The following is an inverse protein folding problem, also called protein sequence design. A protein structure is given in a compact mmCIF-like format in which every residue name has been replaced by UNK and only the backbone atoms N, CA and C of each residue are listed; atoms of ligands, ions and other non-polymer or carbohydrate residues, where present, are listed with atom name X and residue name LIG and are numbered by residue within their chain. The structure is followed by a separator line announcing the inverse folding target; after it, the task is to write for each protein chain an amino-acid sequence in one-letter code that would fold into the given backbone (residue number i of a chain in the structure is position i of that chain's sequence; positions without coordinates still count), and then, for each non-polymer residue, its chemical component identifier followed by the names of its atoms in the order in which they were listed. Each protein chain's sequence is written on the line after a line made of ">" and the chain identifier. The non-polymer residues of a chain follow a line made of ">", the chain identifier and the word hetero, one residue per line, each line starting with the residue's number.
data_IF_451052741690
#
_entry.id   IF_451052741690
#
_cell.length_a   1.000
_cell.length_b   1.000
_cell.length_c   1.000
_cell.angle_alpha   90.00
_cell.angle_beta   90.00
_cell.angle_gamma   90.00
#
_symmetry.space_group_name_H-M   'P 1'
#
loop_
_entity.id
_entity.type
_entity.pdbx_description
1 polymer ?
#
# COMPACT_ATOMS: atom_id res chain seq x y z
N UNK A 1 -23.31 10.03 1.92
CA UNK A 1 -22.38 9.95 1.01
C UNK A 1 -22.66 8.50 0.50
N UNK A 2 -22.45 7.71 -0.57
CA UNK A 2 -23.21 6.39 -0.88
C UNK A 2 -21.16 5.28 -0.85
N UNK A 3 -21.61 4.59 0.24
CA UNK A 3 -20.79 4.07 0.73
C UNK A 3 -19.55 3.82 -0.33
N UNK A 4 -18.54 4.33 -0.64
CA UNK A 4 -17.48 3.88 -1.67
C UNK A 4 -17.25 2.24 -1.30
N UNK A 5 -17.52 1.26 -2.00
CA UNK A 5 -17.97 0.16 -2.11
C UNK A 5 -15.99 -0.52 -1.95
N UNK A 6 -15.50 -0.82 -0.72
CA UNK A 6 -14.41 -1.41 -1.03
C UNK A 6 -14.54 -2.78 -1.64
N UNK A 7 -14.93 -3.13 -2.21
CA UNK A 7 -14.73 -4.17 -3.29
C UNK A 7 -13.93 -3.86 -4.50
N UNK A 8 -12.94 -5.13 -4.55
CA UNK A 8 -12.53 -5.26 -5.97
C UNK A 8 -13.02 -4.43 -7.22
N UNK A 9 -14.07 -5.00 -7.10
CA UNK A 9 -14.75 -4.54 -8.37
C UNK A 9 -15.11 -3.56 -8.98
N UNK A 10 -15.55 -2.53 -7.64
CA UNK A 10 -15.67 -1.03 -7.56
C UNK A 10 -14.38 0.12 -8.02
N UNK A 11 -12.93 -0.84 -7.17
CA UNK A 11 -11.66 0.14 -7.55
C UNK A 11 -11.31 -0.48 -9.33
N UNK A 12 -11.60 -1.59 -9.63
CA UNK A 12 -11.52 -2.37 -10.94
C UNK A 12 -11.93 -1.00 -12.20
N UNK A 13 -13.99 -0.78 -11.60
CA UNK A 13 -14.21 -0.07 -12.42
C UNK A 13 -13.59 1.19 -12.01
N UNK A 14 -12.90 1.85 -11.21
CA UNK A 14 -12.57 2.82 -10.98
C UNK A 14 -10.66 3.54 -11.88
N UNK A 15 -10.30 2.26 -11.66
CA UNK A 15 -9.31 2.01 -12.66
C UNK A 15 -9.83 2.45 -14.30
N UNK A 16 -10.35 1.31 -14.49
CA UNK A 16 -11.19 1.72 -16.31
C UNK A 16 -11.88 2.86 -16.19
N UNK A 17 -12.18 3.73 -15.13
CA UNK A 17 -12.96 5.06 -15.78
C UNK A 17 -11.85 5.82 -16.13
N UNK A 18 -10.77 6.16 -14.83
CA UNK A 18 -9.62 6.79 -14.97
C UNK A 18 -9.00 6.74 -16.08
N UNK A 19 -8.51 5.22 -16.65
CA UNK A 19 -8.00 5.35 -18.30
C UNK A 19 -8.57 5.44 -19.24
N UNK A 20 -9.99 5.50 -19.08
CA UNK A 20 -10.84 5.71 -20.16
C UNK A 20 -11.36 4.20 -21.39
N UNK A 21 -11.25 3.14 -20.31
CA UNK A 21 -11.29 2.49 -21.50
C UNK A 21 -12.11 1.98 -21.29
N UNK A 22 -12.87 2.70 -22.09
CA UNK A 22 -14.77 1.88 -22.95
C UNK A 22 -14.40 1.55 -24.24
N UNK A 23 -15.26 0.92 -24.58
CA UNK A 23 -15.39 0.14 -26.09
C UNK A 23 -15.86 1.19 -27.26
N UNK A 24 -16.74 2.46 -26.42
CA UNK A 24 -16.90 3.56 -27.68
C UNK A 24 -16.17 4.44 -27.78
N UNK A 25 -15.13 4.37 -26.68
CA UNK A 25 -13.29 5.32 -27.08
C UNK A 25 -12.91 4.55 -27.64
N UNK A 26 -12.29 3.28 -27.66
CA UNK A 26 -11.07 2.48 -28.35
C UNK A 26 -11.39 2.53 -29.95
N UNK A 27 -11.45 3.23 -30.53
CA UNK A 27 -11.31 3.22 -31.96
C UNK A 27 -10.50 2.16 -32.69
N UNK A 28 -9.64 1.93 -32.25
CA UNK A 28 -8.44 0.88 -32.76
C UNK A 28 -8.48 0.00 -32.26
N UNK A 29 -9.57 -0.71 -31.11
CA UNK A 29 -9.23 -1.93 -30.43
C UNK A 29 -10.49 -2.74 -29.80
N UNK A 30 -11.38 -3.23 -30.93
CA UNK A 30 -12.31 -3.75 -30.88
C UNK A 30 -12.77 -4.05 -29.28
N UNK A 31 -13.66 -3.43 -28.20
CA UNK A 31 -13.78 -3.77 -26.95
C UNK A 31 -12.90 -3.01 -26.05
N UNK A 32 -12.83 -3.44 -25.09
CA UNK A 32 -11.93 -3.21 -23.80
C UNK A 32 -10.25 -3.67 -24.23
N UNK A 33 -9.46 -2.45 -23.72
CA UNK A 33 -7.83 -3.09 -24.28
C UNK A 33 -7.22 -3.58 -22.93
N UNK A 34 -7.74 -3.38 -21.58
CA UNK A 34 -7.57 -3.98 -19.98
C UNK A 34 -8.79 -5.27 -19.59
N UNK A 35 -8.14 -6.25 -19.16
CA UNK A 35 -9.27 -7.32 -18.76
C UNK A 35 -9.27 -6.80 -17.37
N UNK A 36 -10.30 -7.02 -16.92
CA UNK A 36 -10.42 -7.22 -14.85
C UNK A 36 -9.48 -7.94 -14.49
N UNK A 37 -9.03 -9.30 -15.03
CA UNK A 37 -8.15 -9.91 -14.08
C UNK A 37 -6.63 -9.63 -14.18
N UNK A 38 -6.28 -8.39 -15.55
CA UNK A 38 -5.35 -7.70 -15.69
C UNK A 38 -5.09 -7.06 -14.66
N UNK A 39 -6.00 -5.76 -14.23
CA UNK A 39 -6.31 -4.85 -13.46
C UNK A 39 -5.80 -5.45 -11.82
N UNK A 40 -6.35 -6.63 -11.67
CA UNK A 40 -6.26 -7.23 -10.24
C UNK A 40 -5.47 -7.64 -9.95
N UNK A 41 -4.09 -8.38 -10.87
CA UNK A 41 -2.86 -8.23 -10.70
C UNK A 41 -2.08 -7.39 -10.63
N UNK A 42 -2.50 -6.33 -11.28
CA UNK A 42 -1.74 -4.84 -11.16
C UNK A 42 -2.03 -4.50 -9.52
N UNK A 43 -3.15 -4.57 -9.05
CA UNK A 43 -3.59 -4.39 -7.48
C UNK A 43 -2.47 -4.74 -6.56
N UNK A 44 -2.67 -6.16 -7.38
CA UNK A 44 -1.57 -7.33 -6.04
C UNK A 44 -0.24 -6.77 -6.18
N UNK A 45 0.28 -6.19 -7.19
CA UNK A 45 1.66 -5.68 -7.30
C UNK A 45 2.05 -4.42 -7.31
N UNK A 46 0.89 -3.40 -6.90
CA UNK A 46 0.91 -1.99 -6.19
C UNK A 46 0.95 -2.21 -4.97
N UNK A 47 -0.33 -3.54 -4.43
CA UNK A 47 0.14 -3.42 -2.66
C UNK A 47 1.57 -4.04 -2.45
N UNK A 48 1.98 -5.38 -3.30
CA UNK A 48 3.48 -5.26 -3.16
C UNK A 48 4.56 -4.46 -2.90
N UNK A 49 4.44 -3.36 -3.80
CA UNK A 49 5.16 -2.33 -3.69
C UNK A 49 5.39 -1.59 -1.98
N UNK A 50 4.01 -1.59 -2.00
CA UNK A 50 3.74 -0.25 -0.53
C UNK A 50 4.08 -1.43 0.24
N UNK A 51 4.33 -3.06 0.58
CA UNK A 51 4.58 -4.34 1.50
C UNK A 51 6.42 -4.49 1.77
N UNK A 52 6.73 -4.07 0.59
CA UNK A 52 8.19 -4.15 0.11
C UNK A 52 8.99 -2.99 0.32
N UNK A 53 8.54 -1.92 0.84
CA UNK A 53 9.32 -0.25 0.56
C UNK A 53 9.34 0.00 2.37
N UNK A 54 10.05 0.44 3.08
CA UNK A 54 10.36 0.81 4.27
C UNK A 54 9.38 1.91 4.39
N UNK A 55 9.39 2.43 5.55
CA UNK A 55 8.99 1.09 6.48
C UNK A 55 8.06 0.17 6.95
N UNK A 56 8.18 -0.72 7.50
CA UNK A 56 7.48 -1.76 7.51
C UNK A 56 6.60 -2.08 8.45
N UNK A 57 5.39 -0.83 8.05
CA UNK A 57 3.93 -0.70 9.06
C UNK A 57 2.73 -1.53 8.46
N UNK A 58 2.96 -2.66 8.83
CA UNK A 58 1.63 -3.63 8.68
C UNK A 58 1.85 -4.03 6.85
N UNK A 59 0.78 -5.01 6.68
CA UNK A 59 0.61 -5.25 5.21
C UNK A 59 -0.64 -4.77 4.73
N UNK A 60 -0.58 -4.47 3.41
CA UNK A 60 -1.62 -3.96 2.66
C UNK A 60 -2.08 -4.66 1.93
N UNK A 61 -3.40 -5.43 1.63
CA UNK A 61 -3.97 -5.74 1.14
C UNK A 61 -4.78 -5.31 -0.17
N UNK A 62 -5.06 -5.71 -1.07
CA UNK A 62 -6.56 -5.13 -2.39
C UNK A 62 -7.10 -5.02 -1.43
N UNK A 63 -8.04 -5.81 -0.75
CA UNK A 63 -9.22 -6.07 -0.40
C UNK A 63 -9.90 -4.62 1.09
N UNK A 64 -8.58 -3.96 0.98
CA UNK A 64 -8.23 -3.19 2.66
C UNK A 64 -7.11 -2.13 2.17
N UNK A 65 -7.90 -1.18 1.40
CA UNK A 65 -6.88 -0.13 1.11
C UNK A 65 -7.60 1.00 2.40
N UNK A 66 -6.25 1.76 2.75
CA UNK A 66 -6.79 3.10 3.71
C UNK A 66 -7.15 4.01 2.72
N UNK A 67 -8.36 4.89 2.91
CA UNK A 67 -8.95 6.20 1.82
C UNK A 67 -8.16 6.99 1.86
N UNK A 68 -6.86 7.24 2.82
CA UNK A 68 -5.82 8.26 3.02
C UNK A 68 -5.09 8.13 1.73
N UNK A 69 -4.31 6.88 1.52
CA UNK A 69 -3.50 5.94 0.60
C UNK A 69 -4.44 5.64 -1.23
N UNK A 70 -5.87 5.69 -0.67
CA UNK A 70 -6.41 5.09 -2.31
C UNK A 70 -5.88 5.74 -3.48
N UNK A 71 -5.82 7.29 -3.91
CA UNK A 71 -5.14 8.06 -4.74
C UNK A 71 -4.12 7.38 -4.76
N UNK A 72 -3.00 7.30 -4.19
CA UNK A 72 -1.69 6.49 -4.61
C UNK A 72 -1.62 5.13 -4.94
N UNK A 73 -2.55 4.69 -3.96
CA UNK A 73 -2.61 2.90 -4.49
C UNK A 73 -3.02 2.99 -6.08
N UNK A 74 -4.13 3.92 -6.60
CA UNK A 74 -4.69 3.76 -8.08
C UNK A 74 -3.85 3.79 -9.17
N UNK A 75 -2.35 5.17 -8.34
CA UNK A 75 -1.86 5.62 -9.52
C UNK A 75 -0.88 4.01 -9.68
N UNK A 76 -0.35 3.37 -8.27
CA UNK A 76 0.59 2.15 -8.11
C UNK A 76 0.02 1.15 -9.28
N UNK A 77 -1.31 0.91 -9.44
CA UNK A 77 -2.01 0.04 -10.22
C UNK A 77 -1.65 0.29 -11.02
N UNK A 78 -2.41 1.76 -11.70
CA UNK A 78 -1.69 2.12 -13.13
C UNK A 78 -0.66 1.79 -14.31
N UNK A 79 0.03 2.27 -13.07
CA UNK A 79 2.05 2.20 -13.26
C UNK A 79 2.29 0.50 -13.82
N UNK A 80 1.63 -0.43 -13.03
CA UNK A 80 2.30 -1.84 -13.10
C UNK A 80 1.38 -2.06 -14.10
N UNK A 81 0.28 -1.94 -14.67
CA UNK A 81 -1.28 -2.22 -15.66
C UNK A 81 -0.08 -1.79 -17.14
N UNK A 82 0.10 -0.73 -17.31
CA UNK A 82 0.71 0.15 -18.08
C UNK A 82 2.34 -0.62 -18.47
N UNK A 83 2.48 -1.09 -17.67
CA UNK A 83 4.43 -1.75 -17.75
C UNK A 83 4.10 -2.95 -18.26
N UNK A 84 2.80 -3.40 -18.29
CA UNK A 84 2.11 -4.88 -18.61
C UNK A 84 2.02 -4.95 -20.07
N UNK A 85 1.45 -3.71 -20.02
CA UNK A 85 1.64 -3.85 -21.39
C UNK A 85 2.23 -3.46 -22.54
N UNK A 86 3.22 -2.22 -21.69
CA UNK A 86 4.34 -2.16 -22.40
C UNK A 86 4.98 -3.05 -22.90
N UNK A 87 5.29 -4.21 -21.81
CA UNK A 87 5.87 -5.45 -21.89
C UNK A 87 5.27 -6.35 -23.20
N UNK A 88 3.93 -6.66 -23.51
CA UNK A 88 3.64 -7.31 -24.13
C UNK A 88 4.20 -6.63 -25.27
N UNK A 89 3.62 -5.60 -25.20
CA UNK A 89 4.14 -4.17 -26.88
C UNK A 89 5.34 -4.54 -27.17
N UNK A 90 6.28 -4.82 -26.57
CA UNK A 90 7.75 -5.41 -27.11
C UNK A 90 7.95 -6.62 -27.13
N UNK A 91 7.09 -7.30 -26.58
CA UNK A 91 7.41 -8.98 -27.31
C UNK A 91 6.61 -9.26 -28.78
N UNK A 92 5.51 -8.50 -28.67
CA UNK A 92 4.85 -8.32 -30.30
C UNK A 92 4.93 -7.69 -31.44
N UNK A 93 6.06 -6.81 -31.01
CA UNK A 93 6.57 -5.36 -31.79
C UNK A 93 7.41 -6.23 -33.13
N UNK A 94 6.42 -6.34 -34.60
CA UNK A 94 6.95 -6.46 -36.11
C UNK A 94 6.95 -5.11 -36.27
N UNK A 95 8.67 -5.14 -37.29
CA UNK A 95 8.77 -3.66 -37.60
C UNK A 95 9.23 -4.12 -39.26
N UNK A 96 7.58 -3.83 -40.28
CA UNK A 96 7.73 -4.09 -41.72
C UNK A 96 8.00 -2.41 -41.88
N UNK A 97 8.47 -2.51 -43.05
CA UNK A 97 8.83 -1.09 -44.16
C UNK A 97 8.71 -2.01 -45.36
N UNK A 98 8.05 -1.47 -46.26
CA UNK A 98 7.54 -1.49 -47.48
C UNK A 98 7.96 -0.35 -48.68
N UNK A 99 8.60 0.21 -49.11
CA UNK A 99 8.56 0.90 -50.42
C UNK A 99 8.62 1.71 -49.53
N UNK A 100 9.22 2.70 -48.73
CA UNK A 100 8.99 3.66 -47.52
C UNK A 100 7.98 4.51 -46.85
N UNK A 101 7.09 3.51 -46.68
CA UNK A 101 5.88 3.42 -45.67
C UNK A 101 6.22 2.86 -44.42
N UNK A 102 6.21 3.29 -43.02
CA UNK A 102 6.41 2.68 -42.12
C UNK A 102 5.05 2.50 -41.27
N UNK A 103 4.33 1.34 -41.20
CA UNK A 103 2.97 1.33 -40.58
C UNK A 103 3.50 0.66 -39.09
N UNK A 104 3.48 1.32 -37.81
CA UNK A 104 3.83 1.00 -36.64
C UNK A 104 2.60 0.84 -35.88
N UNK A 105 2.20 -0.67 -35.80
CA UNK A 105 1.21 -1.21 -35.10
C UNK A 105 1.16 -1.06 -33.52
N UNK A 106 2.02 -0.57 -32.61
CA UNK A 106 2.63 0.00 -31.54
C UNK A 106 3.25 1.32 -31.69
N UNK A 107 2.82 2.15 -32.22
CA UNK A 107 3.84 3.54 -31.96
C UNK A 107 3.51 4.34 -30.73
N UNK A 108 2.48 4.06 -29.82
CA UNK A 108 2.26 4.36 -28.55
C UNK A 108 3.01 4.12 -27.44
N UNK A 109 3.76 3.11 -27.64
CA UNK A 109 4.94 2.64 -26.74
C UNK A 109 6.06 3.72 -26.03
N UNK A 110 6.51 4.56 -26.67
CA UNK A 110 7.40 5.61 -26.65
C UNK A 110 6.49 6.56 -25.54
N UNK A 111 5.57 7.01 -25.97
CA UNK A 111 4.93 7.71 -24.90
C UNK A 111 4.60 7.35 -23.50
N UNK A 112 3.95 5.77 -23.12
CA UNK A 112 3.81 5.40 -22.49
C UNK A 112 4.76 5.11 -21.54
N UNK A 113 6.26 4.94 -22.00
CA UNK A 113 7.60 4.36 -21.59
C UNK A 113 7.67 5.78 -20.72
N UNK A 114 7.40 6.76 -21.30
CA UNK A 114 7.60 8.19 -21.03
C UNK A 114 7.05 8.65 -19.77
N UNK A 115 5.49 9.01 -19.94
CA UNK A 115 4.88 9.01 -19.24
C UNK A 115 5.05 7.85 -17.52
N UNK A 116 5.17 6.65 -17.64
CA UNK A 116 5.92 5.89 -16.66
C UNK A 116 7.16 6.37 -16.15
N UNK A 117 7.76 6.84 -16.62
CA UNK A 117 9.26 7.19 -16.37
C UNK A 117 8.82 8.84 -15.92
N UNK A 118 8.04 9.27 -16.25
CA UNK A 118 7.90 10.72 -15.16
C UNK A 118 6.81 10.28 -13.42
N UNK A 119 5.57 9.45 -13.93
CA UNK A 119 5.09 8.90 -12.53
C UNK A 119 5.85 8.23 -11.90
N UNK A 120 6.20 7.15 -12.07
CA UNK A 120 6.67 5.95 -11.12
C UNK A 120 7.79 7.03 -9.63
N UNK A 121 8.28 7.88 -9.58
CA UNK A 121 9.28 8.58 -9.30
C UNK A 121 8.55 9.51 -8.04
N UNK A 122 7.21 9.89 -8.92
CA UNK A 122 6.37 10.85 -8.09
C UNK A 122 5.55 10.23 -7.07
N UNK A 123 5.18 8.86 -7.57
CA UNK A 123 4.33 7.64 -6.68
C UNK A 123 5.15 7.06 -5.64
N UNK A 124 6.77 6.86 -6.02
CA UNK A 124 7.51 6.49 -4.63
C UNK A 124 7.74 7.48 -3.80
N UNK A 125 7.94 8.97 -4.07
CA UNK A 125 8.35 9.98 -3.54
C UNK A 125 6.82 10.17 -2.74
N UNK A 126 5.46 9.99 -2.84
CA UNK A 126 4.43 10.29 -2.00
C UNK A 126 4.05 8.71 -1.29
N UNK A 127 4.31 7.70 -1.90
CA UNK A 127 4.58 6.53 -0.72
C UNK A 127 5.37 6.38 0.59
N UNK A 128 6.73 6.93 -0.25
CA UNK A 128 7.84 6.86 1.44
C UNK A 128 7.24 8.14 2.01
N UNK A 129 6.41 9.22 1.70
CA UNK A 129 5.85 10.53 3.14
C UNK A 129 4.82 9.49 3.41
N UNK A 130 4.12 8.80 2.97
CA UNK A 130 2.79 8.10 3.52
C UNK A 130 3.32 7.75 4.47
N UNK A 131 3.95 6.36 4.15
CA UNK A 131 4.74 5.36 5.26
C UNK A 131 5.24 6.06 6.57
N UNK A 132 6.43 7.31 6.28
CA UNK A 132 6.50 8.08 7.33
C UNK A 132 5.68 8.94 8.20
N UNK A 133 4.98 9.30 7.57
CA UNK A 133 3.81 9.77 8.29
C UNK A 133 2.98 8.89 9.34
N UNK A 134 2.64 7.93 8.48
CA UNK A 134 2.49 6.78 9.36
C UNK A 134 3.24 6.55 10.69
N UNK A 135 4.25 6.23 10.29
CA UNK A 135 5.70 5.84 11.39
C UNK A 135 5.39 6.65 12.19
N UNK A 136 5.10 8.39 12.31
CA UNK A 136 5.46 9.00 12.97
C UNK A 136 4.01 9.03 13.80
N UNK A 137 3.04 9.12 13.25
CA UNK A 137 1.50 9.00 13.94
C UNK A 137 1.88 7.90 14.68
N UNK A 138 2.21 6.68 14.53
CA UNK A 138 2.31 5.14 15.68
C UNK A 138 3.93 5.93 16.56
N UNK A 139 4.18 6.75 16.51
CA UNK A 139 5.62 7.33 17.76
C UNK A 139 5.13 8.06 18.44
N UNK A 140 3.78 8.99 18.18
CA UNK A 140 3.37 9.78 19.05
C UNK A 140 2.39 9.07 20.47
N UNK A 141 2.44 7.58 20.32
CA UNK A 141 1.78 7.12 21.20
C UNK A 141 2.40 6.81 22.35
N UNK A 142 3.80 6.95 22.86
CA UNK A 142 5.13 6.71 23.44
C UNK A 142 6.21 5.87 22.73
N UNK A 143 7.14 6.45 23.12
CA UNK A 143 8.35 5.55 22.98
C UNK A 143 8.70 4.78 24.23
N UNK A 144 8.50 3.80 24.57
CA UNK A 144 9.01 2.87 25.93
C UNK A 144 10.58 3.20 25.74
N UNK A 145 11.36 3.89 26.57
CA UNK A 145 11.90 3.71 27.19
C UNK A 145 12.40 2.43 27.59
N UNK A 146 13.56 1.50 27.41
CA UNK A 146 14.22 1.00 28.04
C UNK A 146 14.61 0.60 29.82
N UNK A 147 14.72 1.81 30.05
CA UNK A 147 14.17 2.19 31.46
C UNK A 147 13.14 1.97 32.18
N UNK A 148 11.47 2.32 31.64
CA UNK A 148 10.72 1.95 32.06
C UNK A 148 10.41 0.07 32.09
N UNK A 149 10.99 -0.81 32.03
CA UNK A 149 10.92 -2.28 32.11
C UNK A 149 11.66 -2.10 33.71
N UNK A 150 12.86 -1.22 33.77
CA UNK A 150 14.06 -1.56 34.88
C UNK A 150 13.38 -0.91 36.26
N UNK A 151 12.48 0.41 36.02
CA UNK A 151 12.03 1.09 36.98
C UNK A 151 10.69 0.55 37.71
N UNK A 152 10.26 -0.40 36.68
CA UNK A 152 8.61 -1.50 37.28
C UNK A 152 9.03 -2.74 38.06
N UNK A 153 10.44 -2.99 37.46
CA UNK A 153 10.67 -4.57 38.05
C UNK A 153 11.64 -4.31 39.19
N UNK A 154 11.83 -3.08 40.07
CA UNK A 154 12.44 -2.48 40.93
C UNK A 154 11.44 -2.09 42.16
N UNK A 155 10.07 -2.01 41.39
CA UNK A 155 8.71 -1.28 42.97
C UNK A 155 7.98 -2.71 43.16
N UNK A 156 8.11 -4.17 42.49
CA UNK A 156 7.68 -4.74 42.98
C UNK A 156 8.08 -5.59 43.49
N UNK A 157 9.34 -5.35 43.65
CA UNK A 157 10.47 -6.40 44.57
C UNK A 157 11.02 -6.18 46.48
N UNK A 158 10.58 -4.70 46.37
CA UNK A 158 10.63 -4.72 48.10
C UNK A 158 9.34 -4.45 49.23
N UNK A 159 8.35 -5.17 48.27
CA UNK A 159 6.88 -4.89 49.23
C UNK A 159 6.52 -5.95 50.04
N UNK A 160 7.27 -7.39 49.38
CA UNK A 160 6.75 -8.74 49.72
C UNK A 160 7.44 -9.15 51.16
N UNK A 161 8.46 -8.69 51.93
CA UNK A 161 9.53 -8.94 52.78
C UNK A 161 9.29 -8.44 54.32
N UNK A 162 8.35 -7.66 54.71
CA UNK A 162 7.96 -7.32 55.79
C UNK A 162 6.85 -7.68 56.42
N UNK A 163 6.57 -8.78 57.11
CA UNK A 163 5.62 -9.48 58.21
C UNK A 163 4.10 -10.11 58.27
N UNK A 164 5.05 -10.92 58.11
CA UNK A 164 3.54 -11.72 57.82
C UNK A 164 3.94 -12.55 59.56
N UNK A 165 3.23 -11.60 60.67
CA UNK A 165 3.18 -11.85 62.15
C UNK A 165 2.26 -11.79 62.72
N UNK A 166 0.59 -12.74 62.35
CA UNK A 166 -0.29 -12.87 63.22
C UNK A 166 -0.19 -13.76 64.29
N UNK A 167 -0.78 -13.91 65.33
CA UNK A 167 -0.30 -14.61 67.00
C UNK A 167 0.37 -14.91 67.46
N UNK A 168 0.78 -14.14 68.79
CA UNK A 168 0.32 -14.70 70.03
C UNK A 168 0.09 -14.07 71.02
N UNK A 169 -0.81 -14.47 71.47
CA UNK A 169 -1.92 -13.56 72.46
C UNK A 169 -1.22 -13.19 74.26
N UNK A 170 -2.44 -12.78 75.06
CA UNK A 170 -2.23 -12.73 76.39
C UNK A 170 -1.83 -11.52 77.20
N UNK A 171 -2.15 -10.99 77.50
CA UNK A 171 -2.39 -10.84 78.89
C UNK A 171 -2.41 -9.28 79.77
N UNK A 172 -3.26 -8.37 80.08
CA UNK A 172 -3.18 -7.95 81.67
C UNK A 172 -2.56 -6.80 81.93
N UNK A 173 -3.52 -5.43 81.90
CA UNK A 173 -3.87 -5.16 83.54
C UNK A 173 -3.28 -4.22 83.83
N UNK A 174 -3.32 -2.75 84.36
CA UNK A 174 -3.47 -1.80 85.51
C UNK A 174 -1.67 -1.31 85.50
N UNK A 175 -1.96 0.05 85.34
CA UNK A 175 -2.85 1.42 86.25
C UNK A 175 -3.19 2.71 85.37
#
# INVERSE_FOLDING_TARGET
>A
MPNIVTTIEAFTEEVRRYLRDYPELNRLIKGEEHKDIDIAISMKDAAGDYNMTPPFIGDLQPNKIPTRYLTNFKLGTIIHLLQSVTLLNIRNRLTYNDGGVHVGIFDKQPDIQNWIGMIKPQYMKTLDRYKVSLNLEQAYGGVHSEYYIINNYYDVGEISLLGNTSNIGTGGGVE
#
